data_IF_065408640739
#
_entry.id   IF_065408640739
#
_cell.length_a   1.000
_cell.length_b   1.000
_cell.length_c   1.000
_cell.angle_alpha   90.00
_cell.angle_beta   90.00
_cell.angle_gamma   90.00
#
_symmetry.space_group_name_H-M   'P 1'
#
loop_
_entity.id
_entity.type
_entity.pdbx_description
1 polymer ?
#
# COMPACT_ATOMS: atom_id res chain seq x y z
N UNK A 1 -21.21 4.78 -67.24
CA UNK A 1 -21.34 6.37 -66.25
C UNK A 1 -21.93 5.67 -64.66
N UNK A 2 -21.81 6.47 -63.87
CA UNK A 2 -20.39 7.29 -63.70
C UNK A 2 -20.06 7.09 -62.27
N UNK A 3 -18.75 7.08 -61.80
CA UNK A 3 -18.61 6.38 -60.28
C UNK A 3 -18.94 7.93 -59.85
N UNK A 4 -19.51 8.48 -58.29
CA UNK A 4 -19.05 9.03 -56.99
C UNK A 4 -19.33 8.86 -55.54
N UNK A 5 -18.13 8.71 -55.36
CA UNK A 5 -17.59 8.42 -53.76
C UNK A 5 -17.82 10.13 -53.13
N UNK A 6 -18.67 10.25 -52.18
CA UNK A 6 -18.30 11.33 -51.17
C UNK A 6 -17.90 11.13 -49.93
N UNK A 7 -16.96 10.65 -49.41
CA UNK A 7 -16.95 10.76 -47.75
C UNK A 7 -17.10 11.98 -47.63
N UNK A 8 -17.49 12.40 -46.14
CA UNK A 8 -17.20 13.17 -44.94
C UNK A 8 -16.83 12.39 -44.23
N UNK A 9 -15.16 12.53 -43.80
CA UNK A 9 -14.82 12.26 -42.53
C UNK A 9 -14.70 12.99 -41.35
N UNK A 10 -15.39 13.33 -40.66
CA UNK A 10 -15.23 14.29 -39.26
C UNK A 10 -14.16 13.80 -38.88
N UNK A 11 -13.14 14.55 -38.94
CA UNK A 11 -11.91 14.19 -37.59
C UNK A 11 -12.75 14.61 -36.38
N UNK A 12 -12.49 13.68 -35.60
CA UNK A 12 -12.51 13.18 -34.24
C UNK A 12 -10.92 14.10 -33.41
N UNK A 13 -11.07 15.03 -33.35
CA UNK A 13 -9.92 15.87 -32.81
C UNK A 13 -10.04 15.14 -31.74
N UNK A 14 -8.95 14.61 -31.56
CA UNK A 14 -8.84 13.77 -30.30
C UNK A 14 -7.79 14.54 -29.13
N UNK A 15 -8.48 14.55 -28.17
CA UNK A 15 -8.35 15.65 -26.61
C UNK A 15 -7.11 14.66 -26.46
N UNK A 16 -5.79 14.23 -27.09
CA UNK A 16 -4.61 14.21 -26.51
C UNK A 16 -4.39 14.39 -25.22
N UNK A 17 -4.96 14.09 -23.66
CA UNK A 17 -4.92 14.58 -22.34
C UNK A 17 -3.19 14.08 -22.44
N UNK A 18 -2.85 14.83 -21.84
CA UNK A 18 -1.17 15.21 -22.40
C UNK A 18 -0.67 14.17 -20.75
N UNK A 19 -0.54 12.96 -21.43
CA UNK A 19 0.21 11.82 -20.53
C UNK A 19 1.14 12.35 -19.80
N UNK A 20 0.51 12.52 -18.39
CA UNK A 20 1.42 12.60 -17.37
C UNK A 20 2.66 12.49 -17.36
N UNK A 21 3.95 13.29 -17.66
CA UNK A 21 5.00 12.48 -18.55
C UNK A 21 5.94 12.02 -16.76
N UNK A 22 6.73 10.85 -16.87
CA UNK A 22 6.98 10.68 -15.69
C UNK A 22 8.35 11.47 -15.05
N UNK A 23 8.43 12.14 -14.21
CA UNK A 23 9.18 12.39 -13.60
C UNK A 23 10.77 12.17 -13.34
N UNK A 24 11.57 12.56 -14.57
CA UNK A 24 13.03 11.66 -14.57
C UNK A 24 13.93 12.05 -13.72
N UNK A 25 13.67 13.29 -12.95
CA UNK A 25 15.03 14.03 -12.57
C UNK A 25 15.78 13.16 -11.15
N UNK A 26 16.75 12.56 -11.06
CA UNK A 26 17.34 11.62 -9.99
C UNK A 26 16.93 11.96 -8.87
N UNK A 27 17.32 13.19 -8.31
CA UNK A 27 16.94 14.25 -6.71
C UNK A 27 15.75 14.42 -6.40
N UNK A 28 14.96 14.34 -7.27
CA UNK A 28 13.52 14.64 -7.41
C UNK A 28 12.33 13.24 -7.01
N UNK A 29 12.65 12.41 -7.80
CA UNK A 29 12.40 10.67 -7.63
C UNK A 29 13.29 10.37 -6.50
N UNK A 30 14.39 10.29 -6.11
CA UNK A 30 14.73 10.22 -4.90
C UNK A 30 13.98 10.61 -3.14
N UNK A 31 13.76 11.68 -3.56
CA UNK A 31 13.40 12.41 -2.69
C UNK A 31 12.14 11.99 -2.49
N UNK A 32 11.28 12.00 -3.54
CA UNK A 32 9.59 11.31 -3.53
C UNK A 32 9.42 9.57 -2.94
N UNK A 33 10.66 9.14 -3.44
CA UNK A 33 10.88 7.56 -3.14
C UNK A 33 11.18 7.67 -1.11
N UNK A 34 11.90 8.60 -0.50
CA UNK A 34 12.73 8.70 0.57
C UNK A 34 11.58 9.04 1.19
N UNK A 35 10.55 10.16 0.93
CA UNK A 35 9.22 10.54 1.64
C UNK A 35 8.18 9.49 1.45
N UNK A 36 7.77 8.73 0.62
CA UNK A 36 6.84 7.71 0.15
C UNK A 36 7.65 6.57 1.74
N UNK A 37 8.71 6.46 1.77
CA UNK A 37 9.12 5.05 2.54
C UNK A 37 8.97 5.65 3.85
N UNK A 38 9.37 6.85 4.36
CA UNK A 38 9.30 7.71 5.34
C UNK A 38 7.32 7.68 5.88
N UNK A 39 6.60 7.86 4.92
CA UNK A 39 5.35 8.11 5.41
C UNK A 39 4.81 6.31 6.12
N UNK A 40 5.55 5.22 4.73
CA UNK A 40 5.10 4.04 5.31
C UNK A 40 5.61 3.54 6.43
N UNK A 41 6.37 3.99 6.98
CA UNK A 41 6.93 4.00 8.11
C UNK A 41 6.42 4.09 9.38
N UNK A 42 6.25 5.16 9.20
CA UNK A 42 5.04 6.19 10.02
C UNK A 42 3.58 5.46 10.12
N UNK A 43 3.33 4.80 9.10
CA UNK A 43 1.69 4.07 8.90
C UNK A 43 1.91 2.99 10.12
N UNK A 44 2.94 2.28 9.47
CA UNK A 44 3.32 1.48 10.25
C UNK A 44 3.54 0.88 11.65
N UNK A 45 4.39 2.55 12.29
CA UNK A 45 4.49 2.43 13.74
C UNK A 45 3.39 2.93 14.41
N UNK A 46 2.76 4.03 13.75
CA UNK A 46 1.12 4.22 14.22
C UNK A 46 0.36 2.85 14.51
N UNK A 47 0.07 2.54 13.94
CA UNK A 47 -0.72 0.77 13.74
C UNK A 47 -0.38 -0.20 14.81
N UNK A 48 1.40 0.34 14.73
CA UNK A 48 1.62 -1.18 15.95
C UNK A 48 1.65 -0.35 17.22
N UNK A 49 2.07 0.84 17.68
CA UNK A 49 1.63 1.29 19.01
C UNK A 49 0.48 1.38 19.45
N UNK A 50 -1.00 1.56 18.50
CA UNK A 50 -2.05 2.28 19.23
C UNK A 50 -3.07 0.22 19.17
N UNK A 51 -2.23 -1.24 19.03
CA UNK A 51 -3.19 -1.97 19.24
C UNK A 51 -2.13 -2.91 19.81
N UNK A 52 -3.02 -4.28 20.23
CA UNK A 52 -2.44 -5.29 20.83
C UNK A 52 -2.00 -6.24 19.38
N UNK A 53 -1.03 -6.61 20.08
CA UNK A 53 -0.83 -7.51 18.92
C UNK A 53 -1.03 -9.61 18.97
N UNK A 54 -1.06 -10.28 18.72
CA UNK A 54 -1.07 -12.08 18.75
C UNK A 54 -0.16 -12.42 17.48
N UNK A 55 0.71 -13.47 18.09
CA UNK A 55 1.42 -14.03 17.42
C UNK A 55 1.00 -15.50 17.32
N UNK A 56 1.00 -15.68 15.91
CA UNK A 56 0.52 -17.18 15.49
C UNK A 56 1.40 -17.63 14.71
N UNK A 57 1.80 -18.94 15.10
CA UNK A 57 3.32 -19.80 14.30
C UNK A 57 2.00 -21.17 14.25
N UNK A 58 2.14 -21.26 12.42
CA UNK A 58 1.30 -22.54 11.65
C UNK A 58 2.07 -23.64 12.43
N UNK A 59 1.16 -24.94 12.93
CA UNK A 59 1.57 -26.43 13.44
C UNK A 59 2.55 -27.04 12.70
N UNK A 60 2.43 -26.66 11.04
CA UNK A 60 3.02 -27.38 10.33
C UNK A 60 4.61 -26.67 9.60
N UNK A 61 5.48 -26.77 9.71
CA UNK A 61 6.78 -26.11 9.46
C UNK A 61 6.77 -24.45 9.72
N UNK A 62 7.84 -24.69 10.25
CA UNK A 62 8.46 -23.27 11.31
C UNK A 62 8.94 -22.42 10.37
N UNK A 63 8.38 -22.28 9.10
CA UNK A 63 9.01 -21.25 8.40
C UNK A 63 8.32 -20.34 8.08
N UNK A 64 6.79 -20.48 8.42
CA UNK A 64 5.95 -19.52 8.27
C UNK A 64 5.16 -18.57 9.83
N UNK A 65 5.23 -17.09 9.89
CA UNK A 65 5.32 -16.68 11.03
C UNK A 65 3.87 -15.87 10.63
N UNK A 66 2.90 -15.60 11.49
CA UNK A 66 2.01 -15.15 11.47
C UNK A 66 1.58 -13.86 12.45
N UNK A 67 1.92 -12.45 12.67
CA UNK A 67 1.53 -11.97 13.54
C UNK A 67 0.26 -10.58 13.07
N UNK A 68 -0.43 -10.73 14.26
CA UNK A 68 -1.87 -9.65 13.73
C UNK A 68 -1.90 -8.66 15.06
N UNK A 69 -2.33 -7.89 14.69
CA UNK A 69 -2.47 -6.28 15.52
C UNK A 69 -3.81 -6.22 15.69
N UNK A 70 -4.64 -6.05 16.52
CA UNK A 70 -5.76 -5.57 17.16
C UNK A 70 -6.31 -4.35 17.89
N UNK A 71 -7.53 -3.89 17.36
CA UNK A 71 -8.26 -2.82 18.01
C UNK A 71 -9.28 -3.28 18.91
N UNK A 72 -9.19 -2.92 20.24
CA UNK A 72 -10.86 -3.27 20.35
C UNK A 72 -11.89 -2.64 19.64
N UNK A 73 -12.92 -3.14 19.66
CA UNK A 73 -14.25 -2.03 19.30
C UNK A 73 -14.84 -1.72 20.20
N UNK A 74 -15.60 -0.54 19.99
CA UNK A 74 -16.31 0.35 21.12
C UNK A 74 -17.10 -0.69 22.03
N UNK A 75 -17.11 -0.72 23.43
CA UNK A 75 -17.98 -1.51 24.28
C UNK A 75 -18.82 -0.62 25.00
N UNK A 76 -19.65 -0.77 24.08
CA UNK A 76 -21.05 -0.31 24.36
C UNK A 76 -21.88 -1.36 25.84
N UNK A 77 -21.55 -2.28 25.81
CA UNK A 77 -22.18 -3.08 26.80
C UNK A 77 -21.38 -3.31 28.02
N UNK A 78 -20.32 -2.45 28.29
CA UNK A 78 -19.70 -2.93 29.13
C UNK A 78 -18.54 -4.69 29.54
N UNK A 79 -18.66 -5.12 28.63
CA UNK A 79 -18.48 -6.32 28.45
C UNK A 79 -16.83 -6.80 29.20
N UNK A 80 -16.66 -7.60 29.77
CA UNK A 80 -14.84 -7.91 29.94
C UNK A 80 -13.74 -8.07 28.68
N UNK A 81 -13.05 -7.72 28.92
CA UNK A 81 -11.79 -7.66 27.79
C UNK A 81 -11.99 -8.79 26.80
N UNK A 82 -11.92 -9.59 27.27
CA UNK A 82 -11.95 -11.24 26.72
C UNK A 82 -12.92 -11.69 25.82
N UNK A 83 -14.23 -10.96 26.07
CA UNK A 83 -15.05 -11.22 24.81
C UNK A 83 -15.33 -9.81 24.08
N UNK A 84 -14.57 -8.72 24.48
CA UNK A 84 -14.82 -7.81 23.19
C UNK A 84 -14.29 -8.29 21.70
N UNK A 85 -15.23 -7.84 20.84
CA UNK A 85 -15.00 -8.09 19.32
C UNK A 85 -13.77 -7.02 18.95
N UNK A 86 -12.94 -8.00 18.28
CA UNK A 86 -11.41 -7.40 17.89
C UNK A 86 -11.65 -7.17 16.69
N UNK A 87 -11.29 -6.00 16.10
CA UNK A 87 -10.95 -5.23 14.90
C UNK A 87 -9.48 -5.80 14.53
N UNK A 88 -9.31 -6.29 13.58
CA UNK A 88 -8.19 -6.54 12.88
C UNK A 88 -7.65 -5.41 12.12
N UNK A 89 -6.25 -4.80 12.69
CA UNK A 89 -5.91 -3.34 12.11
C UNK A 89 -4.76 -3.47 11.70
N UNK A 90 -4.22 -4.70 11.40
CA UNK A 90 -2.51 -4.94 10.59
C UNK A 90 -2.24 -6.52 10.83
N UNK A 91 -1.62 -7.19 9.39
CA UNK A 91 -1.24 -8.41 9.69
C UNK A 91 0.00 -8.61 9.36
N UNK A 92 1.25 -8.81 9.73
CA UNK A 92 2.62 -9.27 9.00
C UNK A 92 2.67 -10.79 9.33
N UNK A 93 3.31 -11.06 7.56
CA UNK A 93 3.17 -12.73 7.34
C UNK A 93 5.00 -12.42 6.76
N UNK A 94 5.52 -13.55 7.48
CA UNK A 94 7.20 -13.74 7.44
C UNK A 94 7.31 -15.24 7.22
N UNK A 95 8.03 -15.90 5.83
CA UNK A 95 8.25 -16.78 5.79
C UNK A 95 9.72 -16.42 5.18
N UNK A 96 10.37 -17.68 5.87
CA UNK A 96 11.55 -18.27 5.82
C UNK A 96 10.97 -19.45 4.34
N UNK A 97 12.03 -19.18 3.52
CA UNK A 97 12.28 -20.00 2.03
C UNK A 97 13.48 -20.70 2.15
N UNK A 98 13.34 -21.73 1.64
CA UNK A 98 14.42 -22.91 2.03
C UNK A 98 15.56 -22.41 1.43
N UNK A 99 16.12 -21.41 0.46
CA UNK A 99 17.28 -20.81 0.09
C UNK A 99 18.01 -19.56 1.23
N UNK A 100 17.09 -19.96 2.02
CA UNK A 100 17.93 -18.66 3.65
C UNK A 100 16.98 -17.78 3.49
N UNK A 101 16.31 -17.09 2.39
CA UNK A 101 15.79 -16.01 2.31
C UNK A 101 14.61 -15.60 3.10
N UNK A 102 14.36 -14.72 3.67
CA UNK A 102 13.21 -14.23 4.08
C UNK A 102 12.30 -13.15 3.44
N UNK A 103 10.78 -13.50 2.75
CA UNK A 103 10.04 -12.75 2.43
C UNK A 103 8.82 -11.94 3.35
N UNK A 104 8.95 -11.19 3.47
CA UNK A 104 7.93 -10.25 4.58
C UNK A 104 6.80 -9.52 4.02
N UNK A 105 5.55 -9.92 4.47
CA UNK A 105 4.55 -8.72 3.95
C UNK A 105 3.83 -8.24 4.75
N UNK A 106 3.73 -7.10 4.84
CA UNK A 106 2.79 -6.34 6.01
C UNK A 106 1.24 -5.53 5.23
N UNK A 107 0.40 -5.79 5.98
CA UNK A 107 -0.61 -5.60 5.32
C UNK A 107 -1.70 -4.75 6.30
N UNK A 108 -1.95 -3.54 6.29
CA UNK A 108 -2.69 -2.99 7.26
C UNK A 108 -3.93 -1.78 6.70
N UNK A 109 -5.08 -2.18 7.53
CA UNK A 109 -6.38 -2.06 7.30
C UNK A 109 -6.74 -0.93 8.34
N UNK A 110 -7.73 0.08 7.81
CA UNK A 110 -8.59 1.23 8.70
C UNK A 110 -10.06 0.49 8.17
N UNK A 111 -10.88 0.31 9.27
CA UNK A 111 -11.99 -0.35 8.91
C UNK A 111 -11.76 -1.78 7.94
N UNK A 112 -12.81 -1.96 6.82
CA UNK A 112 -12.77 -3.06 5.63
C UNK A 112 -11.83 -2.58 4.53
N UNK A 113 -10.70 -1.49 4.46
CA UNK A 113 -10.16 -0.58 3.45
C UNK A 113 -8.71 -1.32 4.08
N UNK A 114 -8.20 -1.77 2.94
CA UNK A 114 -6.34 -1.92 2.96
C UNK A 114 -6.26 -0.17 2.94
N UNK A 115 -5.26 0.19 3.48
CA UNK A 115 -4.63 1.53 3.70
C UNK A 115 -2.99 1.66 3.50
N UNK A 116 -2.38 0.66 3.71
CA UNK A 116 -0.60 0.23 3.73
C UNK A 116 -0.40 -1.42 2.86
N UNK A 117 0.09 -1.80 2.22
CA UNK A 117 0.49 -2.96 1.88
C UNK A 117 2.03 -2.97 1.49
N UNK A 118 2.77 -3.76 2.08
CA UNK A 118 4.07 -3.47 1.28
C UNK A 118 4.75 -5.26 1.64
N UNK A 119 5.65 -5.69 0.82
CA UNK A 119 6.71 -6.65 0.31
C UNK A 119 7.96 -6.32 1.10
N UNK A 120 8.78 -7.22 1.57
CA UNK A 120 10.20 -6.86 1.89
C UNK A 120 10.69 -8.31 1.65
N UNK A 121 12.10 -8.20 0.86
CA UNK A 121 12.66 -9.69 0.78
C UNK A 121 13.96 -9.56 1.21
N UNK A 122 14.32 -10.12 2.35
CA UNK A 122 15.68 -9.97 3.25
C UNK A 122 15.81 -8.23 3.29
N UNK A 123 14.84 -8.01 4.39
CA UNK A 123 14.74 -6.76 4.21
C UNK A 123 14.51 -5.40 3.34
N UNK A 124 14.69 -5.63 2.13
CA UNK A 124 14.86 -4.79 1.27
C UNK A 124 12.91 -4.92 0.80
N UNK A 125 12.66 -3.55 0.49
CA UNK A 125 11.31 -3.26 0.47
C UNK A 125 11.94 -3.54 -1.46
N UNK A 126 10.85 -4.30 -1.98
CA UNK A 126 10.28 -4.68 -3.15
C UNK A 126 9.16 -3.83 -3.46
N UNK A 127 8.18 -3.98 -2.68
CA UNK A 127 6.94 -2.88 -3.37
C UNK A 127 6.03 -2.33 -1.81
N UNK A 128 5.56 -1.07 -2.28
CA UNK A 128 4.48 -0.76 -1.37
C UNK A 128 3.03 -0.18 -2.12
N UNK A 129 2.44 -0.12 -1.64
CA UNK A 129 0.88 0.39 -2.17
C UNK A 129 0.12 1.14 -0.45
N UNK A 130 0.25 2.24 -0.54
CA UNK A 130 0.02 3.40 0.33
C UNK A 130 -1.22 3.92 -0.20
N UNK A 131 -2.17 3.61 0.47
CA UNK A 131 -3.52 4.31 -0.07
C UNK A 131 -4.17 5.88 0.21
N UNK A 132 -3.65 5.49 1.82
CA UNK A 132 -3.88 6.27 2.97
C UNK A 132 -3.09 6.12 4.30
N UNK A 133 -2.00 7.41 4.70
CA UNK A 133 -1.64 7.59 6.26
C UNK A 133 -2.44 7.18 6.70
N UNK A 134 -2.17 6.15 7.79
CA UNK A 134 -2.99 5.90 8.68
C UNK A 134 -2.98 6.90 9.81
N UNK A 135 -4.63 7.17 10.45
CA UNK A 135 -4.43 8.03 11.44
C UNK A 135 -6.07 7.37 12.62
N UNK A 136 -5.63 6.45 13.31
CA UNK A 136 -6.49 6.05 14.25
C UNK A 136 -7.15 7.28 15.34
N UNK A 137 -6.41 7.86 15.25
CA UNK A 137 -7.12 8.79 16.03
C UNK A 137 -8.27 9.31 15.22
N UNK A 138 -8.77 9.08 14.08
CA UNK A 138 -9.57 9.50 12.97
C UNK A 138 -10.98 8.66 13.01
N UNK A 139 -11.94 8.98 13.59
CA UNK A 139 -12.70 8.34 13.29
C UNK A 139 -13.93 8.06 12.22
N UNK A 140 -13.65 9.00 11.23
CA UNK A 140 -14.25 9.04 9.85
C UNK A 140 -12.98 8.91 9.01
N UNK A 141 -13.16 7.21 8.28
CA UNK A 141 -12.24 7.46 7.01
C UNK A 141 -12.49 8.64 5.65
N UNK A 142 -11.37 9.74 6.06
CA UNK A 142 -10.83 10.73 4.72
C UNK A 142 -11.14 9.78 3.46
N UNK A 143 -12.42 10.52 2.71
CA UNK A 143 -13.22 10.06 1.51
C UNK A 143 -12.24 9.56 0.31
N UNK A 144 -10.93 10.20 0.39
CA UNK A 144 -10.10 11.03 -0.84
C UNK A 144 -9.17 9.43 -0.55
N UNK A 145 -9.47 8.42 -1.17
CA UNK A 145 -7.97 7.88 -1.47
C UNK A 145 -7.12 8.37 -2.26
N UNK A 146 -5.83 8.53 -1.82
CA UNK A 146 -4.77 9.06 -3.11
C UNK A 146 -3.57 7.72 -3.18
N UNK A 147 -4.12 7.01 -3.93
CA UNK A 147 -3.25 5.89 -4.24
C UNK A 147 -1.27 6.42 -4.58
N UNK A 148 -0.86 5.91 -3.93
CA UNK A 148 0.99 5.68 -4.15
C UNK A 148 1.32 4.36 -4.04
N UNK A 149 2.24 3.83 -4.79
CA UNK A 149 2.92 2.86 -5.44
C UNK A 149 3.94 2.88 -5.62
N UNK A 150 4.68 1.54 -5.23
CA UNK A 150 6.33 2.02 -5.38
C UNK A 150 6.85 0.53 -5.55
N UNK A 151 7.33 0.34 -6.85
CA UNK A 151 7.83 -1.23 -7.16
C UNK A 151 9.54 -0.66 -7.42
N UNK A 152 10.07 -1.59 -6.73
CA UNK A 152 11.88 -1.59 -6.69
C UNK A 152 12.35 -1.49 -8.26
N UNK A 153 12.96 -0.51 -8.64
CA UNK A 153 14.09 -0.38 -9.96
C UNK A 153 12.92 -0.37 -10.77
N UNK A 154 11.41 0.50 -10.63
CA UNK A 154 10.44 0.70 -11.93
C UNK A 154 10.43 2.48 -11.96
N UNK A 155 8.87 2.15 -11.66
CA UNK A 155 8.09 3.23 -11.64
C UNK A 155 7.56 3.12 -10.22
N UNK A 156 7.16 4.49 -10.25
CA UNK A 156 6.81 4.56 -8.78
C UNK A 156 5.33 6.20 -8.89
N UNK A 157 4.34 5.89 -8.13
CA UNK A 157 3.43 7.02 -7.90
C UNK A 157 3.46 7.83 -6.72
N UNK A 158 3.59 9.26 -6.85
CA UNK A 158 3.63 9.52 -4.98
C UNK A 158 2.92 11.24 -5.50
N UNK A 159 1.79 11.28 -4.62
CA UNK A 159 1.05 12.77 -4.77
C UNK A 159 0.61 12.56 -6.24
N UNK A 160 -0.08 11.67 -7.06
CA UNK A 160 -0.40 12.12 -8.20
C UNK A 160 0.46 12.21 -9.10
N UNK A 161 1.44 12.58 -9.21
CA UNK A 161 2.38 12.38 -10.17
C UNK A 161 3.71 11.10 -9.89
N UNK A 162 3.64 10.57 -11.91
CA UNK A 162 4.71 9.53 -11.87
C UNK A 162 6.24 9.63 -11.83
N UNK A 163 6.97 8.71 -11.27
CA UNK A 163 8.63 9.04 -11.15
C UNK A 163 9.28 8.00 -11.39
N UNK A 164 10.13 7.79 -12.02
CA UNK A 164 11.13 7.25 -13.01
C UNK A 164 12.37 6.70 -11.85
N UNK A 165 12.38 5.71 -11.55
CA UNK A 165 13.65 5.12 -10.78
C UNK A 165 14.85 5.35 -11.34
N UNK A 166 16.12 5.90 -11.40
CA UNK A 166 16.90 5.17 -12.50
C UNK A 166 17.65 3.74 -11.74
N UNK A 167 17.91 3.18 -12.74
CA UNK A 167 18.61 1.45 -12.30
C UNK A 167 19.83 2.06 -11.69
N UNK A 168 19.56 1.32 -10.52
CA UNK A 168 20.99 1.28 -9.88
C UNK A 168 21.90 0.21 -10.23
#
# INVERSE_FOLDING_TARGET
MAYTFLLFSFLAAGVQTAKNQPITEPARASAARDSLLRATAATRLEATQRTGFVLTTSRLGKRKHVVRGFQNVANPQNLPENRLKKNLIWKQKTIYRRNGQVLETYVAQLGNRKVLQETRLNDNTLWIKLSQPINLADTAPNTEVVEYEYVRGGYFTWRGQQYAQPKQ
#
